data_IF_496191090092
#
_entry.id   IF_496191090092
#
_cell.length_a   1.000
_cell.length_b   1.000
_cell.length_c   1.000
_cell.angle_alpha   90.00
_cell.angle_beta   90.00
_cell.angle_gamma   90.00
#
_symmetry.space_group_name_H-M   'P 1'
#
loop_
_entity.id
_entity.type
_entity.pdbx_description
1 polymer ?
#
# COMPACT_ATOMS: atom_id res chain seq x y z
N UNK A 1 -12.87 -20.86 6.97
CA UNK A 1 -12.16 -18.87 7.43
C UNK A 1 -12.40 -18.59 6.03
N UNK A 2 -13.06 -17.63 6.23
CA UNK A 2 -12.96 -16.70 4.43
C UNK A 2 -11.97 -15.51 4.92
N UNK A 3 -11.29 -15.41 4.01
CA UNK A 3 -10.20 -13.91 3.87
C UNK A 3 -11.32 -12.75 3.56
N UNK A 4 -10.88 -11.97 3.34
CA UNK A 4 -10.67 -10.46 2.87
C UNK A 4 -11.38 -11.32 1.06
N UNK A 5 -12.24 -10.45 1.02
CA UNK A 5 -12.80 -10.16 -0.80
C UNK A 5 -12.29 -9.39 -1.62
N UNK A 6 -12.37 -9.28 -2.29
CA UNK A 6 -11.37 -7.92 -3.48
C UNK A 6 -12.46 -8.44 -5.02
N UNK A 7 -12.74 -6.59 -5.52
CA UNK A 7 -12.61 -6.70 -6.95
C UNK A 7 -11.78 -6.81 -7.65
N UNK A 8 -12.34 -6.94 -8.75
CA UNK A 8 -10.89 -6.86 -10.02
C UNK A 8 -9.72 -5.52 -9.45
N UNK A 9 -10.16 -4.50 -9.28
CA UNK A 9 -9.70 -3.08 -8.96
C UNK A 9 -8.67 -3.27 -7.22
N UNK A 10 -9.28 -4.50 -6.40
CA UNK A 10 -8.20 -4.79 -5.64
C UNK A 10 -8.94 -3.56 -4.13
N UNK A 11 -10.25 -3.49 -4.41
CA UNK A 11 -11.04 -2.69 -3.31
C UNK A 11 -11.70 -3.87 -2.69
N UNK A 12 -11.95 -4.11 -1.22
CA UNK A 12 -12.34 -5.13 -0.62
C UNK A 12 -14.11 -4.53 -0.64
N UNK A 13 -14.08 -6.35 -1.16
CA UNK A 13 -15.94 -6.42 -1.29
C UNK A 13 -16.56 -6.27 0.40
N UNK A 14 -17.31 -5.61 1.09
CA UNK A 14 -18.48 -5.84 2.27
C UNK A 14 -19.38 -6.88 1.88
N UNK A 15 -19.35 -7.81 2.48
CA UNK A 15 -20.71 -8.67 2.77
C UNK A 15 -21.07 -9.55 1.23
N UNK A 16 -20.05 -10.54 1.10
CA UNK A 16 -20.39 -10.87 -0.25
C UNK A 16 -21.53 -12.12 0.12
N UNK A 17 -22.49 -11.90 -0.75
CA UNK A 17 -23.56 -12.79 -0.47
C UNK A 17 -23.85 -13.68 -0.10
N UNK A 18 -22.47 -15.11 -0.34
CA UNK A 18 -22.69 -16.13 -0.01
C UNK A 18 -21.43 -16.57 0.30
N UNK A 19 -20.51 -16.32 1.36
CA UNK A 19 -19.23 -16.35 1.36
C UNK A 19 -18.47 -17.88 1.37
N UNK A 20 -19.30 -18.62 0.71
CA UNK A 20 -18.85 -20.38 0.43
C UNK A 20 -18.94 -20.05 -1.05
N UNK A 21 -19.28 -19.34 -1.81
CA UNK A 21 -19.40 -19.18 -3.24
C UNK A 21 -17.66 -17.94 -3.98
N UNK A 22 -17.88 -17.99 -2.85
CA UNK A 22 -16.18 -16.71 -3.18
C UNK A 22 -14.61 -17.13 -2.10
N UNK A 23 -14.04 -16.83 -3.62
CA UNK A 23 -12.27 -16.95 -3.12
C UNK A 23 -11.30 -15.93 -3.65
N UNK A 24 -11.01 -15.45 -2.70
CA UNK A 24 -9.73 -14.55 -3.60
C UNK A 24 -8.76 -15.53 -3.60
N UNK A 25 -7.72 -15.28 -4.88
CA UNK A 25 -6.59 -16.17 -5.06
C UNK A 25 -5.95 -15.39 -5.66
N UNK A 26 -4.42 -15.05 -4.88
CA UNK A 26 -3.40 -14.25 -4.98
C UNK A 26 -1.90 -14.82 -5.69
N UNK A 27 -1.49 -13.95 -6.64
CA UNK A 27 -0.45 -14.58 -7.32
C UNK A 27 0.65 -14.22 -6.14
N UNK A 28 1.77 -15.05 -5.61
CA UNK A 28 2.53 -14.73 -4.98
C UNK A 28 3.19 -13.84 -5.57
N UNK A 29 3.82 -13.33 -6.40
CA UNK A 29 4.42 -11.84 -6.55
C UNK A 29 3.74 -10.99 -6.44
N UNK A 30 1.78 -11.11 -6.50
CA UNK A 30 0.93 -10.05 -6.69
C UNK A 30 0.92 -9.05 -5.10
N UNK A 31 -0.19 -8.33 -4.99
CA UNK A 31 0.01 -7.24 -4.33
C UNK A 31 -0.64 -7.73 -2.75
N UNK A 32 -1.74 -8.75 -3.17
CA UNK A 32 -2.32 -9.82 -2.10
C UNK A 32 -1.70 -10.77 -1.60
N UNK A 33 -0.92 -11.46 -2.22
CA UNK A 33 -0.09 -12.18 -1.45
C UNK A 33 0.58 -11.60 -0.56
N UNK A 34 1.21 -10.79 -1.38
CA UNK A 34 2.66 -10.00 0.00
C UNK A 34 1.77 -9.46 0.87
N UNK A 35 0.90 -8.33 1.09
CA UNK A 35 0.60 -7.81 2.30
C UNK A 35 0.14 -8.99 3.18
N UNK A 36 -0.55 -10.36 3.15
CA UNK A 36 -0.73 -10.98 3.83
C UNK A 36 0.92 -11.76 4.75
N UNK A 37 1.27 -12.23 3.27
CA UNK A 37 2.82 -12.58 3.84
C UNK A 37 3.80 -11.98 4.60
N UNK A 38 3.45 -10.54 3.94
CA UNK A 38 4.19 -9.40 5.29
C UNK A 38 2.96 -8.62 6.25
N UNK A 39 2.10 -9.85 6.85
CA UNK A 39 1.23 -10.10 8.09
C UNK A 39 0.28 -8.57 8.05
N UNK A 40 -0.05 -7.89 6.98
CA UNK A 40 -1.40 -7.29 6.79
C UNK A 40 -2.45 -8.22 6.44
N UNK A 41 -2.77 -8.71 7.58
CA UNK A 41 -4.46 -9.37 7.98
C UNK A 41 -5.37 -9.42 8.84
N UNK A 42 -5.94 -8.77 8.73
CA UNK A 42 -7.30 -8.34 9.96
C UNK A 42 -7.62 -9.25 10.69
N UNK A 43 -7.49 -10.75 9.80
CA UNK A 43 -7.81 -11.77 10.35
C UNK A 43 -6.98 -12.91 11.05
N UNK A 44 -5.59 -12.26 10.83
CA UNK A 44 -4.49 -13.02 11.53
C UNK A 44 -4.59 -12.76 13.42
N UNK A 45 -4.91 -13.85 13.84
CA UNK A 45 -5.00 -13.60 15.58
C UNK A 45 -3.72 -13.23 16.27
N UNK A 46 -3.59 -12.05 17.17
CA UNK A 46 -1.98 -12.10 17.87
C UNK A 46 -2.07 -10.67 18.51
N UNK A 47 -0.89 -10.22 19.01
CA UNK A 47 -0.60 -8.67 19.39
C UNK A 47 -0.18 -8.25 18.28
N UNK A 48 0.58 -8.74 16.84
CA UNK A 48 0.51 -8.08 15.73
C UNK A 48 -1.01 -7.73 14.82
N UNK A 49 -1.87 -8.11 15.07
CA UNK A 49 -2.81 -8.18 14.40
C UNK A 49 -2.92 -6.68 13.33
N UNK A 50 -3.57 -6.48 12.23
CA UNK A 50 -3.19 -5.28 11.70
C UNK A 50 -4.77 -5.09 11.42
N UNK A 51 -5.65 -3.76 11.67
CA UNK A 51 -6.48 -3.55 11.74
C UNK A 51 -6.86 -3.37 9.91
N UNK A 52 -8.21 -3.26 9.63
CA UNK A 52 -9.10 -3.33 8.05
C UNK A 52 -8.13 -1.75 7.49
N UNK A 53 -8.18 -1.26 8.11
CA UNK A 53 -7.28 0.18 7.88
C UNK A 53 -6.07 0.08 7.10
N UNK A 54 -5.27 -0.59 8.24
CA UNK A 54 -4.00 -1.31 8.61
C UNK A 54 -3.52 -1.46 6.67
N UNK A 55 -4.40 -2.65 6.67
CA UNK A 55 -4.26 -3.86 5.51
C UNK A 55 -4.75 -2.95 3.87
N UNK A 56 -5.74 -1.76 4.49
CA UNK A 56 -6.01 -1.26 2.62
C UNK A 56 -5.02 0.38 2.01
N UNK A 57 -4.06 0.36 3.52
CA UNK A 57 -3.41 1.53 3.30
C UNK A 57 -2.28 0.52 2.62
N UNK A 58 -1.70 -0.72 3.50
CA UNK A 58 -0.86 -1.45 2.88
C UNK A 58 -1.11 -2.16 1.06
N UNK A 59 -2.36 -2.45 1.21
CA UNK A 59 -2.69 -2.15 -0.41
C UNK A 59 -2.47 -1.59 -1.65
N UNK A 60 -2.87 -0.42 -0.83
CA UNK A 60 -2.65 1.18 -1.72
C UNK A 60 -1.39 1.09 -1.91
N UNK A 61 -0.39 1.14 -1.16
CA UNK A 61 0.94 1.15 -0.98
C UNK A 61 1.70 0.02 -2.01
N UNK A 62 1.00 -1.05 -1.83
CA UNK A 62 1.75 -2.14 -2.97
C UNK A 62 1.42 -1.36 -4.65
N UNK A 63 0.29 -1.41 -4.57
CA UNK A 63 0.19 -0.96 -5.82
C UNK A 63 0.05 0.37 -6.37
N UNK A 64 0.75 1.42 -5.50
CA UNK A 64 0.52 2.58 -5.82
C UNK A 64 -0.41 3.04 -6.39
N UNK A 65 -1.15 3.21 -5.24
CA UNK A 65 -2.68 3.73 -5.53
C UNK A 65 -2.84 4.94 -4.58
N UNK A 66 -2.33 5.59 -5.09
CA UNK A 66 -2.40 7.14 -4.52
C UNK A 66 -3.45 7.83 -4.08
N UNK A 67 -4.65 7.48 -4.81
CA UNK A 67 -6.29 7.97 -4.54
C UNK A 67 -7.35 7.13 -4.95
N UNK A 68 -8.23 6.93 -5.33
CA UNK A 68 -9.55 6.10 -5.41
C UNK A 68 -8.95 5.97 -6.86
N UNK A 69 -8.25 6.25 -7.49
CA UNK A 69 -7.73 5.80 -9.07
C UNK A 69 -7.09 4.72 -9.82
N UNK A 70 -6.30 5.11 -10.92
CA UNK A 70 -5.45 3.44 -11.20
C UNK A 70 -4.32 3.58 -10.24
N UNK A 71 -3.95 2.20 -10.99
CA UNK A 71 -2.40 2.15 -9.93
C UNK A 71 -1.59 2.49 -10.87
N UNK A 72 -0.51 3.02 -10.03
CA UNK A 72 0.60 3.45 -10.48
C UNK A 72 1.93 2.86 -10.51
N UNK A 73 1.94 1.61 -10.24
CA UNK A 73 2.64 0.76 -10.32
C UNK A 73 2.59 -0.61 -11.40
N UNK A 74 3.75 -1.39 -11.62
CA UNK A 74 3.67 -2.43 -11.86
C UNK A 74 4.16 -3.69 -11.46
N UNK A 75 4.10 -5.04 -11.65
CA UNK A 75 4.24 -6.07 -11.05
C UNK A 75 6.03 -5.93 -11.38
N UNK A 76 6.69 -6.04 -10.33
CA UNK A 76 8.32 -6.20 -9.85
C UNK A 76 9.08 -4.66 -10.42
N UNK A 77 7.99 -3.70 -9.68
CA UNK A 77 8.93 -2.52 -9.21
C UNK A 77 9.40 -2.45 -8.09
N UNK A 78 10.62 -1.87 -7.37
CA UNK A 78 11.25 -2.47 -6.57
C UNK A 78 10.12 -0.78 -5.52
N UNK A 79 10.57 -1.12 -4.53
CA UNK A 79 9.80 -0.74 -3.06
C UNK A 79 10.57 -1.14 -2.54
N UNK A 80 11.22 -0.09 -1.25
CA UNK A 80 10.98 0.24 -0.10
C UNK A 80 10.43 0.73 0.94
N UNK A 81 9.54 0.02 2.30
CA UNK A 81 8.49 0.88 2.80
C UNK A 81 8.88 0.74 4.41
N UNK A 82 8.58 1.37 5.57
CA UNK A 82 8.50 1.46 6.92
C UNK A 82 7.18 1.27 7.27
N UNK A 83 7.01 0.82 8.97
CA UNK A 83 5.60 1.01 9.33
C UNK A 83 5.98 1.28 10.74
N UNK A 84 5.21 1.86 11.39
CA UNK A 84 4.85 2.61 12.68
C UNK A 84 5.42 1.78 13.85
N UNK A 85 5.53 0.30 13.64
CA UNK A 85 5.60 -0.76 14.23
C UNK A 85 7.01 -1.57 14.19
N UNK A 86 8.05 -0.82 13.07
CA UNK A 86 9.46 -1.05 12.79
C UNK A 86 9.61 -2.29 12.34
N UNK A 87 8.48 -3.12 11.92
CA UNK A 87 9.12 -4.48 11.41
C UNK A 87 9.96 -5.13 9.94
N UNK A 88 10.23 -3.59 9.55
CA UNK A 88 11.53 -3.67 8.68
C UNK A 88 12.24 -2.11 8.72
N UNK A 89 13.39 -2.55 8.72
CA UNK A 89 14.07 -1.77 8.30
C UNK A 89 14.95 -1.09 6.97
N UNK A 90 14.72 -0.02 6.90
CA UNK A 90 15.34 0.20 5.45
C UNK A 90 16.46 -0.15 6.16
N UNK A 91 17.68 -0.37 4.57
CA UNK A 91 19.26 -0.96 4.54
C UNK A 91 19.82 0.60 4.31
N UNK A 92 20.62 0.57 4.60
CA UNK A 92 21.57 1.87 4.95
C UNK A 92 22.60 1.75 3.46
N UNK A 93 22.82 0.99 2.90
CA UNK A 93 23.38 0.61 1.42
C UNK A 93 22.41 1.14 -0.09
N UNK A 94 21.28 1.54 0.39
CA UNK A 94 20.56 1.85 -0.75
C UNK A 94 20.06 3.38 -1.01
N UNK A 95 20.33 3.65 -2.57
CA UNK A 95 19.48 4.80 -2.63
C UNK A 95 18.46 4.89 -2.57
N UNK A 96 17.68 5.16 -1.76
CA UNK A 96 16.16 5.84 -1.86
C UNK A 96 15.83 7.21 -1.69
N UNK A 97 14.44 7.23 -1.87
CA UNK A 97 14.40 8.56 -1.72
C UNK A 97 12.88 8.29 -1.48
N UNK A 98 11.91 9.47 -0.54
CA UNK A 98 10.35 9.49 0.39
C UNK A 98 10.07 9.66 -1.13
N UNK A 99 8.86 8.35 -1.24
CA UNK A 99 7.58 8.26 -2.22
C UNK A 99 6.90 9.28 -1.65
N UNK A 100 5.92 8.29 -0.74
CA UNK A 100 4.79 8.77 0.05
C UNK A 100 4.43 8.23 1.21
N UNK A 101 3.80 9.05 2.07
CA UNK A 101 2.77 8.92 3.08
C UNK A 101 1.61 8.25 2.90
N UNK A 102 1.69 6.78 3.70
CA UNK A 102 -0.07 6.65 3.31
C UNK A 102 -0.85 6.46 4.59
N UNK A 103 -2.30 7.08 3.95
CA UNK A 103 -3.25 6.52 5.10
C UNK A 103 -4.78 5.44 4.19
N UNK A 104 -5.84 5.29 5.08
CA UNK A 104 -6.58 3.91 4.41
C UNK A 104 -7.17 4.92 3.46
N UNK A 105 -7.48 6.43 2.83
CA UNK A 105 -7.91 7.06 2.34
C UNK A 105 -7.15 7.42 1.17
N UNK A 106 -5.58 7.15 0.89
CA UNK A 106 -4.53 7.21 0.09
C UNK A 106 -4.02 7.90 0.64
N UNK A 107 -2.77 8.43 0.17
CA UNK A 107 -2.23 9.83 0.43
C UNK A 107 -2.22 10.63 1.02
N UNK A 108 -1.04 10.95 2.24
CA UNK A 108 -1.63 11.96 3.01
C UNK A 108 -0.35 12.93 2.01
N UNK A 109 0.77 13.01 1.34
CA UNK A 109 1.59 13.20 0.60
C UNK A 109 2.52 12.47 -0.26
N UNK A 110 2.41 13.05 -1.58
CA UNK A 110 3.32 11.96 -2.29
C UNK A 110 4.82 12.93 -2.57
N UNK A 111 5.54 12.25 -2.81
CA UNK A 111 6.82 13.40 -3.47
C UNK A 111 7.18 12.57 -5.04
N UNK A 112 8.14 11.76 -4.92
CA UNK A 112 8.92 11.01 -6.21
C UNK A 112 7.56 9.46 -6.59
N UNK A 113 6.92 9.35 -7.63
CA UNK A 113 6.33 7.87 -7.81
C UNK A 113 7.29 7.54 -8.33
N UNK A 114 7.15 5.75 -8.49
CA UNK A 114 8.41 5.27 -8.48
C UNK A 114 7.86 4.89 -10.11
N UNK A 115 6.77 4.78 -11.11
CA UNK A 115 7.18 4.46 -12.47
C UNK A 115 6.81 5.33 -13.03
N UNK A 116 6.02 6.60 -12.93
CA UNK A 116 5.37 7.85 -13.79
C UNK A 116 6.01 8.62 -13.07
N UNK A 117 5.37 10.08 -14.04
CA UNK A 117 5.65 11.20 -13.27
C UNK A 117 4.37 11.66 -11.63
N UNK A 118 4.97 13.04 -11.61
CA UNK A 118 3.58 13.16 -10.04
C UNK A 118 2.51 13.97 -11.08
N UNK A 119 2.97 14.59 -12.17
CA UNK A 119 1.91 15.09 -13.13
C UNK A 119 0.85 14.00 -13.71
N UNK A 120 1.33 12.89 -14.02
CA UNK A 120 0.47 12.06 -14.05
C UNK A 120 -0.37 11.25 -13.54
N UNK A 121 0.08 11.37 -12.37
CA UNK A 121 -0.57 10.92 -11.31
C UNK A 121 -1.43 11.85 -10.49
N UNK A 122 -1.21 13.37 -10.66
CA UNK A 122 -2.28 14.77 -10.22
C UNK A 122 -3.15 14.87 -11.47
N UNK A 123 -3.03 14.18 -12.83
CA UNK A 123 -3.57 14.22 -13.50
C UNK A 123 -5.31 13.39 -13.25
N UNK A 124 -4.84 11.88 -12.94
CA UNK A 124 -5.70 11.04 -12.28
C UNK A 124 -6.38 12.06 -10.94
N UNK A 125 -5.62 11.76 -9.64
CA UNK A 125 -5.47 12.46 -8.03
C UNK A 125 -6.55 13.47 -7.99
N UNK A 126 -6.15 14.67 -9.24
CA UNK A 126 -5.86 16.07 -8.24
C UNK A 126 -4.59 16.31 -8.03
N UNK A 127 -4.68 17.43 -7.22
CA UNK A 127 -3.35 17.98 -6.94
C UNK A 127 -3.25 17.37 -5.36
N UNK A 128 -1.53 16.86 -5.10
CA UNK A 128 -1.34 16.56 -3.92
C UNK A 128 -0.60 17.39 -3.54
N UNK A 129 -0.42 17.45 -2.07
CA UNK A 129 0.73 17.85 -1.39
C UNK A 129 2.09 17.50 -1.54
N UNK A 130 2.95 18.10 -1.18
CA UNK A 130 4.67 17.20 -1.18
C UNK A 130 4.55 17.00 0.09
N UNK A 131 5.63 15.87 0.57
CA UNK A 131 5.82 15.61 1.68
C UNK A 131 6.76 16.60 2.58
N UNK A 132 6.76 18.04 2.45
CA UNK A 132 7.65 19.26 3.03
C UNK A 132 6.59 19.19 3.78
N UNK A 133 7.30 19.54 5.15
CA UNK A 133 6.37 19.77 6.39
C UNK A 133 5.88 17.95 7.42
N UNK A 134 5.93 17.08 6.73
CA UNK A 134 5.57 16.20 7.12
C UNK A 134 6.17 15.22 8.07
N UNK A 135 6.15 14.70 8.91
CA UNK A 135 6.80 14.04 9.88
C UNK A 135 6.64 12.23 9.46
N UNK A 136 7.24 11.44 9.09
CA UNK A 136 7.22 10.11 8.60
C UNK A 136 6.91 9.51 9.78
N UNK A 137 8.03 9.74 10.52
CA UNK A 137 7.11 8.70 12.18
C UNK A 137 5.91 9.21 12.89
N UNK A 138 5.01 10.23 12.44
CA UNK A 138 3.44 10.29 12.31
C UNK A 138 2.58 9.31 11.52
N UNK A 139 3.15 8.66 10.48
CA UNK A 139 2.38 8.12 9.81
C UNK A 139 2.38 6.14 9.69
N UNK A 140 1.53 5.58 9.64
CA UNK A 140 1.37 3.87 10.24
C UNK A 140 2.39 3.49 9.10
N UNK A 141 2.25 3.79 7.52
CA UNK A 141 3.21 3.61 7.07
C UNK A 141 3.78 4.40 5.86
N UNK A 142 4.64 4.41 5.33
CA UNK A 142 5.82 5.27 4.30
C UNK A 142 6.52 4.04 3.56
N UNK A 143 6.56 4.92 2.77
CA UNK A 143 7.10 3.91 1.24
C UNK A 143 8.42 4.70 0.68
N UNK A 144 8.89 4.47 -0.42
CA UNK A 144 10.54 4.88 -0.90
C UNK A 144 10.79 4.56 -1.92
N UNK A 145 10.76 4.94 -3.02
CA UNK A 145 11.58 4.45 -4.60
C UNK A 145 13.18 4.41 -4.60
N UNK A 146 13.42 3.25 -5.43
CA UNK A 146 14.83 3.29 -4.78
C UNK A 146 15.84 3.97 -6.16
N UNK A 147 16.68 4.82 -6.16
CA UNK A 147 17.34 5.45 -7.15
C UNK A 147 18.43 4.57 -7.46
N UNK A 148 18.20 4.30 -9.26
CA UNK A 148 19.20 3.51 -9.85
C UNK A 148 20.42 4.61 -9.66
#
# INVERSE_FOLDING_TARGET
IQGESYDWQGHVIPDVADPFDWATLGCLGGAYAKKVLMGYDPHHPGADATTTAENETMMRMLTARYCDGENHTEPGTPLFWQNDRGWYSLPDDQSIELEALWTADGVACLDTPRLVSREEVEADCGPIPTCEGFDPAAYHLVSYRLLD
#
